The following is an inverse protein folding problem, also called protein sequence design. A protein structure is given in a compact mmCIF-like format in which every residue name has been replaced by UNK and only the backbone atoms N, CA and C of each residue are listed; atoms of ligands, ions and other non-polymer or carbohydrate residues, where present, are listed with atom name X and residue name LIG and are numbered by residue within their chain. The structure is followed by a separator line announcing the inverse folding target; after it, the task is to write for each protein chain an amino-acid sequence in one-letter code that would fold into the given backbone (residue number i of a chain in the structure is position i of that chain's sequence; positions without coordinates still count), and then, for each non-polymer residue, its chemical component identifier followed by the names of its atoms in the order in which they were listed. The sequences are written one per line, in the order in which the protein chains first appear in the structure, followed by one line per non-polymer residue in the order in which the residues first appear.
data_IF_119776271881
#
_entry.id   IF_119776271881
#
_cell.length_a   1.000
_cell.length_b   1.000
_cell.length_c   1.000
_cell.angle_alpha   90.00
_cell.angle_beta   90.00
_cell.angle_gamma   90.00
#
_symmetry.space_group_name_H-M   'P 1'
#
loop_
_entity.id
_entity.type
_entity.pdbx_description
1 polymer ?
#
# COMPACT_ATOMS: atom_id res chain seq x y z
N UNK A 1 -0.09 6.07 19.66
CA UNK A 1 1.29 5.33 18.80
C UNK A 1 1.59 5.76 17.32
N UNK A 2 2.59 5.95 17.19
CA UNK A 2 3.07 6.68 15.91
C UNK A 2 4.06 5.37 15.27
N UNK A 3 3.46 4.73 14.14
CA UNK A 3 4.36 3.72 13.28
C UNK A 3 5.12 4.32 11.90
N UNK A 4 6.32 4.10 12.28
CA UNK A 4 6.91 4.61 11.05
C UNK A 4 7.01 3.12 9.88
N UNK A 5 6.38 3.16 8.87
CA UNK A 5 6.23 2.33 7.32
C UNK A 5 7.42 2.50 6.70
N UNK A 6 8.76 1.87 6.80
CA UNK A 6 9.52 1.77 5.20
C UNK A 6 9.59 0.73 4.22
N UNK A 7 9.40 1.28 2.89
CA UNK A 7 9.39 0.75 1.73
C UNK A 7 10.85 0.46 1.62
N UNK A 8 11.06 0.32 0.24
CA UNK A 8 12.61 -0.30 -0.67
C UNK A 8 12.98 1.43 -1.49
N UNK A 9 12.16 2.18 -1.67
CA UNK A 9 12.46 3.51 -2.26
C UNK A 9 13.59 3.98 -1.95
N UNK A 10 14.79 4.57 -2.92
CA UNK A 10 16.13 4.89 -2.68
C UNK A 10 16.14 5.94 -1.23
N UNK A 11 14.78 6.74 -1.20
CA UNK A 11 15.04 7.76 -0.27
C UNK A 11 14.83 7.28 0.96
N UNK A 12 14.30 5.60 1.85
CA UNK A 12 14.51 4.97 2.68
C UNK A 12 16.12 5.27 3.71
N UNK A 13 16.72 5.28 2.87
CA UNK A 13 18.52 5.33 3.34
C UNK A 13 18.19 6.73 3.97
N UNK A 14 18.16 7.80 4.14
CA UNK A 14 17.54 8.89 5.06
C UNK A 14 16.99 8.25 6.30
N UNK A 15 16.08 7.49 6.13
CA UNK A 15 16.01 7.07 7.76
C UNK A 15 16.97 6.57 9.12
N UNK A 16 17.81 6.62 8.03
CA UNK A 16 18.95 5.43 8.72
C UNK A 16 19.69 6.46 9.90
N UNK A 17 19.51 7.70 9.95
CA UNK A 17 19.93 8.74 10.61
C UNK A 17 18.83 9.34 11.65
N UNK A 18 17.70 8.64 11.70
CA UNK A 18 16.60 9.40 11.89
C UNK A 18 16.32 8.62 14.03
N UNK A 19 16.08 9.62 14.72
CA UNK A 19 16.27 9.25 15.84
C UNK A 19 14.93 7.70 16.34
N UNK A 20 15.10 7.05 16.42
CA UNK A 20 14.23 5.71 17.37
C UNK A 20 13.47 6.39 17.98
N UNK A 21 13.72 7.87 18.65
CA UNK A 21 12.60 8.10 19.89
C UNK A 21 11.48 8.43 18.71
N UNK A 22 11.50 9.06 17.91
CA UNK A 22 10.46 9.47 17.21
C UNK A 22 9.39 9.09 16.65
N UNK A 23 9.43 7.45 16.53
CA UNK A 23 8.26 6.17 16.24
C UNK A 23 8.35 5.43 17.81
N UNK A 24 7.59 5.03 17.79
CA UNK A 24 7.02 3.71 18.87
C UNK A 24 7.37 2.91 18.22
N UNK A 25 7.00 2.55 16.93
CA UNK A 25 7.25 0.94 16.08
C UNK A 25 7.74 1.49 14.58
N UNK A 26 8.68 0.54 14.05
CA UNK A 26 8.70 0.30 13.19
C UNK A 26 8.66 -0.78 12.20
N UNK A 27 7.42 -0.31 11.24
CA UNK A 27 7.46 -1.94 10.22
C UNK A 27 8.31 -1.27 8.96
N UNK A 28 8.88 -2.53 8.76
CA UNK A 28 9.39 -2.74 7.34
C UNK A 28 9.09 -3.86 6.33
N UNK A 29 9.25 -3.39 5.12
CA UNK A 29 8.50 -4.08 3.73
C UNK A 29 9.69 -4.90 3.33
N UNK A 30 9.62 -5.75 2.77
CA UNK A 30 10.58 -6.37 1.86
C UNK A 30 11.76 -6.47 2.83
N UNK A 31 13.31 -6.33 1.71
CA UNK A 31 14.56 -5.65 1.93
C UNK A 31 14.46 -4.35 2.68
N UNK A 32 13.56 -3.57 3.39
CA UNK A 32 13.58 -2.53 3.96
C UNK A 32 14.21 -2.90 5.08
N UNK A 33 13.76 -4.01 5.88
CA UNK A 33 14.75 -4.22 7.17
C UNK A 33 16.05 -4.55 7.08
N UNK A 34 16.84 -4.47 5.91
CA UNK A 34 18.13 -4.34 5.92
C UNK A 34 19.09 -2.89 6.10
N UNK A 35 17.72 -1.77 6.19
CA UNK A 35 17.70 -0.21 6.01
C UNK A 35 18.54 0.14 7.79
N UNK A 36 17.46 -0.33 8.87
CA UNK A 36 18.36 0.24 10.11
C UNK A 36 18.30 -1.20 10.68
N UNK A 37 18.94 -1.52 11.58
CA UNK A 37 18.36 -2.84 12.70
C UNK A 37 17.72 -2.66 13.69
N UNK A 38 17.04 -1.32 14.05
CA UNK A 38 16.07 -1.60 14.94
C UNK A 38 14.31 -1.53 15.11
N UNK A 39 14.75 -2.12 14.11
CA UNK A 39 13.05 -2.23 13.55
C UNK A 39 12.25 -3.12 14.18
N UNK A 40 11.04 -3.15 14.25
CA UNK A 40 9.97 -4.04 14.97
C UNK A 40 9.38 -5.45 14.18
N UNK A 41 9.26 -4.81 13.02
CA UNK A 41 8.20 -6.07 11.99
C UNK A 41 8.88 -5.66 11.08
N UNK A 42 8.79 -7.24 10.48
CA UNK A 42 8.84 -7.09 8.88
C UNK A 42 7.73 -7.91 8.29
N UNK A 43 7.00 -7.10 7.42
CA UNK A 43 6.39 -7.79 6.49
C UNK A 43 6.93 -8.20 5.18
N UNK A 44 6.05 -9.69 4.36
CA UNK A 44 6.69 -9.89 3.43
C UNK A 44 5.93 -10.80 2.74
N UNK A 45 5.77 -11.13 0.97
CA UNK A 45 5.29 -12.03 0.32
C UNK A 45 5.87 -13.53 0.57
N UNK A 46 4.56 -14.32 0.45
CA UNK A 46 5.12 -15.87 0.40
C UNK A 46 6.12 -16.28 -0.19
N UNK A 47 6.24 -15.28 -1.35
CA UNK A 47 7.28 -15.38 -2.15
C UNK A 47 9.02 -14.57 -2.24
N UNK A 48 8.62 -13.89 -1.01
CA UNK A 48 10.44 -12.97 -0.52
C UNK A 48 10.75 -13.88 -0.06
N UNK A 49 12.06 -14.46 -0.78
CA UNK A 49 13.60 -15.56 -0.55
C UNK A 49 13.77 -15.55 0.64
N UNK A 50 14.07 -16.72 1.13
CA UNK A 50 14.18 -17.15 2.71
C UNK A 50 15.97 -16.16 2.91
N UNK A 51 16.30 -16.58 1.82
CA UNK A 51 17.68 -15.85 1.99
C UNK A 51 18.23 -14.05 1.95
N UNK A 52 16.59 -13.65 1.66
CA UNK A 52 17.01 -12.05 1.70
C UNK A 52 16.34 -11.52 2.97
N UNK A 53 15.69 -12.75 3.83
CA UNK A 53 15.38 -12.43 5.43
C UNK A 53 16.25 -12.54 6.08
N UNK A 54 15.86 -11.23 7.61
CA UNK A 54 17.52 -11.81 8.44
C UNK A 54 17.48 -13.08 8.74
N UNK A 55 19.21 -13.28 9.46
CA UNK A 55 19.37 -13.86 9.99
C UNK A 55 19.37 -14.38 11.43
N UNK A 56 19.93 -13.47 11.94
CA UNK A 56 19.28 -13.17 13.28
C UNK A 56 18.40 -12.32 13.65
N UNK A 57 17.38 -12.94 14.50
CA UNK A 57 16.28 -11.86 14.79
C UNK A 57 16.64 -11.24 16.44
N UNK A 58 16.42 -9.79 16.85
CA UNK A 58 15.80 -9.65 18.11
C UNK A 58 15.25 -10.25 18.67
N UNK A 59 14.91 -9.71 20.01
CA UNK A 59 13.82 -10.78 21.16
C UNK A 59 12.77 -9.67 20.03
N UNK A 60 12.95 -8.48 20.33
CA UNK A 60 11.78 -7.63 19.95
C UNK A 60 11.44 -7.53 18.49
N UNK A 61 12.01 -8.22 17.36
CA UNK A 61 11.94 -8.81 15.87
C UNK A 61 11.02 -9.18 15.56
N UNK A 62 9.81 -9.27 14.99
CA UNK A 62 8.46 -10.40 14.59
C UNK A 62 8.49 -10.18 13.04
N UNK A 63 8.21 -11.74 12.28
CA UNK A 63 7.70 -11.42 11.18
C UNK A 63 6.23 -11.75 11.02
N UNK A 64 6.51 -11.27 9.59
CA UNK A 64 4.71 -11.38 9.62
C UNK A 64 4.52 -11.73 8.13
N UNK A 65 4.37 -12.84 8.02
CA UNK A 65 3.98 -13.40 7.14
C UNK A 65 2.33 -13.38 6.54
N UNK A 66 1.77 -13.78 5.27
CA UNK A 66 0.74 -13.37 4.83
C UNK A 66 -0.38 -14.27 5.80
N UNK A 67 -0.05 -15.05 6.25
CA UNK A 67 -1.29 -15.87 7.65
C UNK A 67 -1.60 -14.90 8.59
N UNK A 68 -0.30 -13.92 8.45
CA UNK A 68 -0.58 -12.94 9.67
C UNK A 68 -1.44 -11.65 9.15
N UNK A 69 -0.90 -11.13 8.17
CA UNK A 69 -1.44 -9.70 7.11
C UNK A 69 -2.73 -9.76 6.51
N UNK A 70 -2.77 -11.26 5.89
CA UNK A 70 -4.09 -11.52 4.58
C UNK A 70 -5.26 -11.57 5.64
N UNK A 71 -5.42 -12.11 7.50
CA UNK A 71 -6.61 -11.53 8.09
C UNK A 71 -7.18 -10.39 7.98
N UNK A 72 -5.80 -9.44 8.47
CA UNK A 72 -6.33 -7.81 8.90
C UNK A 72 -6.81 -7.04 7.09
N UNK A 73 -6.01 -8.04 6.05
CA UNK A 73 -6.28 -7.15 4.89
C UNK A 73 -7.79 -7.28 4.76
N UNK A 74 -8.61 -8.56 4.98
CA UNK A 74 -9.88 -9.07 4.61
C UNK A 74 -10.66 -8.45 5.19
N UNK A 75 -10.74 -7.36 6.51
CA UNK A 75 -11.37 -7.10 7.26
C UNK A 75 -11.08 -5.56 6.54
N UNK A 76 -10.48 -5.27 6.00
CA UNK A 76 -10.67 -4.32 5.47
C UNK A 76 -11.13 -4.45 3.45
N UNK A 77 -11.44 -5.41 2.89
CA UNK A 77 -12.58 -5.81 1.99
C UNK A 77 -11.46 -6.93 1.29
N UNK A 78 -10.31 -7.06 1.39
CA UNK A 78 -9.04 -8.01 1.19
C UNK A 78 -8.28 -7.35 -0.13
N UNK A 79 -7.41 -8.69 -0.64
CA UNK A 79 -6.52 -8.16 -1.27
C UNK A 79 -6.89 -6.86 -2.61
N UNK A 80 -7.68 -7.32 -3.10
CA UNK A 80 -8.60 -6.66 -4.32
C UNK A 80 -8.49 -5.60 -4.25
N UNK A 81 -9.37 -4.89 -3.81
CA UNK A 81 -9.68 -3.27 -3.10
C UNK A 81 -8.52 -2.86 -2.04
N UNK A 82 -7.54 -3.76 -1.44
CA UNK A 82 -6.78 -3.00 -0.98
C UNK A 82 -5.31 -2.82 -2.06
N UNK A 83 -5.39 -3.50 -3.21
CA UNK A 83 -4.37 -3.47 -4.06
C UNK A 83 -3.35 -4.30 -3.60
N UNK A 84 -2.88 -4.87 -4.70
CA UNK A 84 -1.99 -6.21 -4.24
C UNK A 84 -0.50 -5.99 -4.44
N UNK A 85 -0.05 -4.94 -3.42
CA UNK A 85 1.38 -4.54 -3.16
C UNK A 85 1.76 -4.52 -1.71
N UNK A 86 2.94 -4.87 -1.27
CA UNK A 86 3.52 -5.15 -0.31
C UNK A 86 3.61 -3.81 0.58
N UNK A 87 3.49 -2.48 0.08
CA UNK A 87 3.12 -1.45 0.64
C UNK A 87 1.87 -0.96 1.30
N UNK A 88 0.63 -1.47 0.37
CA UNK A 88 -0.67 -1.56 0.83
C UNK A 88 -0.90 -2.54 1.91
N UNK A 89 -0.61 -3.91 1.86
CA UNK A 89 -0.86 -5.19 2.83
C UNK A 89 -0.23 -5.00 4.14
N UNK A 90 0.49 -4.35 3.72
CA UNK A 90 1.85 -3.83 5.11
C UNK A 90 0.78 -3.15 6.27
N UNK A 91 0.20 -1.92 5.09
CA UNK A 91 -0.72 -1.04 5.82
C UNK A 91 -1.55 -1.30 6.74
N UNK A 92 -2.41 -2.11 5.58
CA UNK A 92 -3.61 -2.64 6.55
C UNK A 92 -3.56 -3.51 7.62
N UNK A 93 -2.50 -4.36 7.55
CA UNK A 93 -2.11 -5.24 8.46
C UNK A 93 -1.71 -3.95 10.02
N UNK A 94 -0.63 -2.97 9.40
CA UNK A 94 -0.54 -2.21 11.00
C UNK A 94 -1.77 -1.21 11.39
N UNK A 95 -2.34 -0.97 10.40
CA UNK A 95 -3.60 -0.34 10.92
C UNK A 95 -4.14 -1.14 11.64
N UNK A 96 -5.20 -2.50 11.60
CA UNK A 96 -5.87 -3.30 11.85
C UNK A 96 -5.12 -4.05 13.27
N UNK A 97 -3.84 -4.68 13.00
CA UNK A 97 -3.47 -5.39 14.27
C UNK A 97 -2.88 -4.16 15.15
N UNK A 98 -2.01 -2.80 14.80
CA UNK A 98 -1.59 -2.12 15.78
C UNK A 98 -2.30 -1.06 16.23
N UNK A 99 -3.54 -0.36 15.24
CA UNK A 99 -4.37 0.31 15.53
C UNK A 99 -3.68 2.01 15.58
N UNK A 100 -2.65 2.61 15.08
CA UNK A 100 -1.92 3.41 15.25
C UNK A 100 -2.64 4.83 15.19
N UNK A 101 -2.23 5.72 15.31
CA UNK A 101 -2.82 7.13 15.57
C UNK A 101 -2.10 8.13 14.35
N UNK A 102 -1.03 7.77 14.08
CA UNK A 102 -0.34 8.18 12.69
C UNK A 102 0.35 7.04 12.14
N UNK A 103 0.89 6.91 10.74
CA UNK A 103 1.54 6.30 10.16
C UNK A 103 2.30 7.35 9.30
N UNK A 104 3.38 6.84 9.22
CA UNK A 104 4.39 8.30 8.36
C UNK A 104 5.46 6.97 7.25
N UNK A 105 5.52 7.31 5.81
CA UNK A 105 5.95 6.70 5.42
C UNK A 105 6.92 7.25 4.54
N UNK A 106 8.41 6.25 4.56
CA UNK A 106 9.22 6.52 3.31
C UNK A 106 9.42 5.26 2.68
N UNK A 107 10.00 5.38 1.51
CA UNK A 107 10.73 4.72 1.00
C UNK A 107 9.09 3.86 -0.46
N UNK A 108 7.94 4.32 -0.17
CA UNK A 108 6.89 3.97 -0.45
C UNK A 108 6.61 4.76 -1.64
N UNK A 109 6.79 5.62 -2.40
CA UNK A 109 6.55 6.37 -2.99
C UNK A 109 5.97 5.80 -4.49
N UNK A 110 6.44 4.85 -5.13
CA UNK A 110 5.84 3.55 -6.00
C UNK A 110 5.51 4.59 -7.32
N UNK A 111 6.39 5.57 -7.38
CA UNK A 111 7.20 6.49 -8.83
C UNK A 111 8.37 5.69 -8.75
N UNK A 112 7.54 4.68 -10.51
CA UNK A 112 9.29 3.78 -10.94
C UNK A 112 9.17 4.77 -12.40
N UNK A 113 10.54 5.49 -12.29
CA UNK A 113 11.31 6.21 -13.46
C UNK A 113 12.45 4.96 -13.88
N UNK A 114 13.40 5.82 -14.90
CA UNK A 114 14.18 4.94 -15.62
C UNK A 114 15.60 5.78 -14.52
N UNK A 115 16.20 4.23 -14.16
CA UNK A 115 16.52 4.66 -12.75
C UNK A 115 16.52 3.74 -11.76
N UNK A 116 17.73 3.83 -10.66
CA UNK A 116 17.39 2.70 -9.46
C UNK A 116 15.96 3.18 -8.85
N UNK A 117 15.13 1.71 -9.07
CA UNK A 117 13.92 1.94 -8.41
C UNK A 117 14.01 1.38 -6.87
N UNK A 118 14.87 1.17 -6.77
CA UNK A 118 14.86 0.50 -5.16
C UNK A 118 16.73 0.99 -3.97
N UNK A 119 16.58 0.91 -3.06
CA UNK A 119 17.75 1.44 -2.11
C UNK A 119 19.22 0.17 -2.94
N UNK A 120 18.57 -1.36 -3.21
CA UNK A 120 20.24 -1.94 -3.19
C UNK A 120 19.77 -1.77 -4.75
N UNK A 121 19.49 -1.29 -5.22
CA UNK A 121 19.52 -0.97 -7.12
C UNK A 121 18.28 -1.36 -7.98
N UNK A 122 18.44 -1.68 -9.04
CA UNK A 122 17.22 -2.23 -9.46
C UNK A 122 16.37 -3.63 -9.03
N UNK A 123 15.00 -3.44 -8.53
CA UNK A 123 14.00 -4.33 -8.28
C UNK A 123 12.99 -4.47 -9.18
N UNK A 124 12.78 -5.75 -9.89
CA UNK A 124 11.19 -5.98 -10.53
C UNK A 124 10.14 -4.70 -9.33
N UNK A 125 9.62 -4.29 -10.45
CA UNK A 125 8.35 -3.09 -9.74
C UNK A 125 7.56 -3.66 -9.66
N UNK A 126 7.04 -4.29 -8.23
CA UNK A 126 5.50 -5.26 -7.61
C UNK A 126 4.45 -4.19 -8.28
N UNK A 127 4.51 -3.12 -8.44
CA UNK A 127 3.60 -2.89 -9.03
C UNK A 127 3.03 -2.30 -10.81
N UNK A 128 4.15 -2.69 -11.42
CA UNK A 128 3.99 -2.52 -13.13
C UNK A 128 3.61 -3.34 -13.99
N UNK A 129 3.16 -5.02 -13.41
CA UNK A 129 1.91 -6.02 -13.55
C UNK A 129 1.11 -5.46 -14.32
N UNK A 130 0.68 -6.02 -15.53
CA UNK A 130 -0.53 -5.99 -15.74
C UNK A 130 -1.79 -6.59 -15.04
N UNK A 131 -1.92 -5.81 -13.94
CA UNK A 131 -2.95 -6.97 -12.88
C UNK A 131 -3.98 -5.90 -12.64
N UNK A 132 -5.33 -6.23 -12.65
CA UNK A 132 -6.63 -4.98 -12.35
C UNK A 132 -6.70 -4.65 -10.99
N UNK A 133 -6.19 -5.70 -10.03
CA UNK A 133 -5.96 -4.82 -8.68
C UNK A 133 -4.99 -3.82 -8.36
N UNK A 134 -3.98 -3.49 -9.73
CA UNK A 134 -2.90 -2.75 -9.41
C UNK A 134 -3.04 -1.03 -10.23
N UNK A 135 -4.21 -1.67 -11.06
CA UNK A 135 -4.72 -0.42 -12.14
C UNK A 135 -5.02 0.83 -12.26
N UNK A 136 -4.90 1.01 -10.18
CA UNK A 136 -4.80 2.81 -10.25
C UNK A 136 -4.73 2.94 -9.01
N UNK A 137 -3.15 2.66 -8.90
CA UNK A 137 -2.10 2.86 -7.48
C UNK A 137 -2.79 4.32 -6.59
N UNK A 138 -3.36 5.49 -7.21
CA UNK A 138 -3.42 6.37 -6.37
C UNK A 138 -4.41 5.98 -5.68
N UNK A 139 -5.69 5.92 -6.84
CA UNK A 139 -7.36 5.43 -5.97
C UNK A 139 -6.83 4.33 -4.91
N UNK A 140 -6.25 3.44 -4.72
CA UNK A 140 -5.55 2.32 -3.69
C UNK A 140 -5.35 3.40 -2.25
N UNK A 141 -3.91 4.12 -2.84
CA UNK A 141 -3.61 5.08 -1.74
C UNK A 141 -4.58 5.60 -0.76
N UNK A 142 -5.94 6.72 -2.01
CA UNK A 142 -6.79 7.53 -1.43
C UNK A 142 -7.75 6.78 -0.23
N UNK A 143 -8.32 5.24 -1.19
CA UNK A 143 -8.94 4.49 0.16
C UNK A 143 -8.41 4.11 1.05
N UNK A 144 -6.76 3.64 1.22
CA UNK A 144 -6.30 2.99 2.26
C UNK A 144 -5.99 4.65 3.19
N UNK A 145 -6.15 6.13 2.71
CA UNK A 145 -6.13 7.05 3.83
C UNK A 145 -7.49 7.18 4.44
N UNK A 146 -8.16 7.08 3.55
CA UNK A 146 -9.86 7.53 3.97
C UNK A 146 -10.07 6.41 5.10
N UNK A 147 -9.98 5.08 4.86
CA UNK A 147 -10.36 4.00 5.81
C UNK A 147 -8.95 4.27 7.01
N UNK A 148 -7.98 4.34 7.05
CA UNK A 148 -7.29 4.80 7.84
C UNK A 148 -7.98 5.83 8.69
N UNK A 149 -8.08 6.98 8.21
CA UNK A 149 -9.12 8.56 8.84
C UNK A 149 -10.48 7.57 9.87
N UNK A 150 -10.71 6.99 8.87
CA UNK A 150 -12.61 6.37 9.67
C UNK A 150 -12.08 5.55 10.55
N UNK A 151 -10.77 5.31 10.74
CA UNK A 151 -10.46 3.96 12.12
C UNK A 151 -8.88 5.08 13.36
N UNK A 152 -9.43 6.41 12.74
CA UNK A 152 -8.67 7.32 14.05
C UNK A 152 -7.40 7.69 13.78
N UNK A 153 -7.33 6.85 12.39
CA UNK A 153 -5.17 6.67 11.98
C UNK A 153 -5.08 8.22 10.94
N UNK A 154 -4.39 8.92 11.25
CA UNK A 154 -3.45 9.90 10.24
C UNK A 154 -2.66 9.19 9.54
N UNK A 155 -2.46 9.25 7.68
CA UNK A 155 -1.69 8.65 7.14
C UNK A 155 -0.46 9.95 6.57
N UNK A 156 0.56 9.72 6.74
CA UNK A 156 1.21 11.11 6.00
C UNK A 156 2.90 10.81 5.45
N UNK A 157 3.12 10.94 4.27
CA UNK A 157 3.95 11.22 3.73
C UNK A 157 5.30 11.80 4.18
N UNK A 158 6.36 11.20 4.77
CA UNK A 158 8.14 11.76 4.88
C UNK A 158 8.79 11.67 3.77
N UNK A 159 8.16 11.63 2.42
CA UNK A 159 9.20 11.56 1.49
C UNK A 159 8.83 13.15 0.97
N UNK A 160 10.02 13.44 0.22
CA UNK A 160 10.35 15.04 -0.55
C UNK A 160 10.31 14.43 -2.37
N UNK A 161 10.20 13.39 -2.48
CA UNK A 161 9.91 12.94 -4.00
C UNK A 161 8.81 13.17 -4.53
N UNK A 162 8.67 12.85 -5.73
CA UNK A 162 7.15 12.50 -6.45
C UNK A 162 6.99 11.04 -5.89
N UNK A 163 5.39 11.19 -5.74
CA UNK A 163 4.97 9.96 -5.38
C UNK A 163 3.42 10.00 -5.08
N UNK A 164 2.76 8.69 -5.80
CA UNK A 164 1.63 7.94 -6.47
C UNK A 164 0.46 7.79 -4.68
N UNK A 165 1.35 8.06 -3.55
CA UNK A 165 0.61 7.93 -2.29
C UNK A 165 -0.17 9.38 -2.30
N UNK A 166 -1.83 9.55 -1.90
CA UNK A 166 -2.38 10.65 -1.87
C UNK A 166 -1.86 11.64 -0.51
N UNK A 167 -1.70 10.90 0.48
CA UNK A 167 -1.36 11.04 1.62
C UNK A 167 -0.73 12.81 1.72
N UNK A 168 -1.13 13.35 2.92
CA UNK A 168 -0.69 14.97 3.23
C UNK A 168 1.24 14.96 3.37
N UNK A 169 2.18 15.96 3.26
CA UNK A 169 3.28 15.15 3.30
C UNK A 169 3.55 16.30 4.61
N UNK A 170 5.07 15.53 5.46
CA UNK A 170 4.89 16.29 7.21
C UNK A 170 6.38 16.11 7.16
N UNK A 171 7.05 16.46 7.65
CA UNK A 171 7.83 16.37 8.28
C UNK A 171 8.11 15.71 9.50
N UNK A 172 9.27 14.72 10.46
CA UNK A 172 8.77 14.13 11.53
C UNK A 172 8.71 14.68 12.86
N UNK A 173 9.13 16.14 13.19
CA UNK A 173 8.60 16.74 13.79
C UNK A 173 7.67 17.20 14.20
N UNK A 174 6.40 17.03 12.91
CA UNK A 174 4.89 17.49 12.80
C UNK A 174 4.36 15.92 13.22
N UNK A 175 5.01 14.78 13.15
CA UNK A 175 4.21 14.09 13.62
C UNK A 175 3.62 13.58 14.99
N UNK A 176 4.24 14.49 15.69
CA UNK A 176 3.25 14.30 17.60
C UNK A 176 2.07 16.09 16.82
N UNK A 177 2.25 16.01 15.98
CA UNK A 177 0.98 17.26 15.99
C UNK A 177 0.05 16.50 14.68
N UNK A 178 0.14 15.55 14.16
CA UNK A 178 -0.98 15.27 12.88
C UNK A 178 -1.98 14.46 13.42
N UNK A 179 -3.30 14.63 12.77
CA UNK A 179 -4.87 14.63 13.40
C UNK A 179 -5.32 13.75 12.06
N UNK A 180 -5.78 12.86 12.59
CA UNK A 180 -7.12 11.84 10.91
C UNK A 180 -7.79 12.88 10.39
N UNK A 181 -7.89 12.64 9.38
CA UNK A 181 -9.25 13.66 8.14
C UNK A 181 -10.60 13.23 9.28
N UNK A 182 -11.44 14.08 9.39
CA UNK A 182 -12.64 14.08 10.23
C UNK A 182 -14.05 14.18 8.95
N UNK A 183 -15.15 13.99 9.17
CA UNK A 183 -16.02 14.29 8.21
C UNK A 183 -16.12 13.07 6.72
N UNK A 184 -15.27 12.18 6.84
CA UNK A 184 -15.21 11.60 5.62
C UNK A 184 -16.09 10.32 5.04
N UNK A 185 -17.42 10.33 6.08
CA UNK A 185 -18.23 9.11 6.38
C UNK A 185 -19.11 9.28 4.95
N UNK A 186 -19.76 10.26 4.54
CA UNK A 186 -20.77 10.76 3.64
C UNK A 186 -19.82 10.30 2.41
N UNK A 187 -19.13 10.92 2.00
CA UNK A 187 -18.09 10.91 0.91
C UNK A 187 -17.15 9.52 0.58
N UNK A 188 -17.42 8.31 1.59
CA UNK A 188 -16.73 7.05 1.43
C UNK A 188 -17.88 6.31 1.12
N UNK A 189 -18.86 6.36 1.63
CA UNK A 189 -20.26 5.43 1.69
C UNK A 189 -20.80 4.74 0.37
N UNK A 190 -20.06 5.75 -0.87
CA UNK A 190 -21.07 5.00 -2.15
C UNK A 190 -19.49 4.33 -2.90
N UNK A 191 -18.66 4.82 -2.29
CA UNK A 191 -17.45 3.56 -2.79
C UNK A 191 -17.12 2.16 -2.00
N UNK A 192 -17.89 2.35 -0.81
CA UNK A 192 -18.07 1.02 0.18
C UNK A 192 -19.22 0.29 -0.44
N UNK A 193 -20.37 1.45 -0.89
CA UNK A 193 -21.39 0.24 -1.49
C UNK A 193 -21.15 -0.55 -2.80
N UNK A 194 -20.24 0.52 -4.00
CA UNK A 194 -19.84 -0.17 -4.96
C UNK A 194 -18.96 -1.41 -4.64
N UNK A 195 -18.23 -1.56 -3.80
CA UNK A 195 -17.30 -2.37 -3.02
C UNK A 195 -18.31 -4.14 -2.60
N UNK A 196 -18.98 -3.73 -1.78
CA UNK A 196 -20.08 -4.71 -1.80
C UNK A 196 -20.81 -5.39 -2.31
N UNK A 197 -21.54 -4.51 -3.80
CA UNK A 197 -22.16 -4.77 -4.81
C UNK A 197 -21.23 -5.75 -5.16
N UNK A 198 -20.25 -5.23 -5.89
CA UNK A 198 -19.10 -5.87 -6.57
C UNK A 198 -18.76 -7.76 -6.13
N UNK A 199 -18.37 -7.57 -4.42
CA UNK A 199 -18.12 -8.55 -3.63
C UNK A 199 -16.83 -9.62 -4.41
N UNK A 200 -15.99 -8.97 -4.63
CA UNK A 200 -14.65 -9.43 -5.26
C UNK A 200 -13.89 -9.69 -4.16
N UNK A 201 -14.50 -10.96 -3.25
CA UNK A 201 -13.48 -11.31 -2.38
C UNK A 201 -12.77 -12.43 -2.48
N UNK A 202 -11.38 -12.16 -2.12
CA UNK A 202 -10.28 -12.96 -2.05
C UNK A 202 -9.78 -13.61 -0.49
N UNK A 203 -10.38 -14.74 -0.34
CA UNK A 203 -9.99 -14.95 1.58
C UNK A 203 -8.65 -15.10 1.19
N UNK A 204 -8.04 -15.76 0.64
CA UNK A 204 -6.68 -16.37 0.88
C UNK A 204 -5.80 -15.26 0.40
N UNK A 205 -5.81 -13.94 0.26
CA UNK A 205 -5.15 -12.95 -0.34
C UNK A 205 -4.29 -13.40 -1.69
N UNK A 206 -4.44 -14.55 -2.17
CA UNK A 206 -4.08 -14.53 -4.13
C UNK A 206 -5.04 -14.41 -5.12
N UNK A 207 -5.15 -12.96 -5.18
CA UNK A 207 -6.84 -12.84 -6.23
C UNK A 207 -6.71 -13.34 -7.19
N UNK A 208 -5.85 -14.27 -7.70
CA UNK A 208 -5.96 -15.49 -8.56
C UNK A 208 -6.42 -16.82 -8.22
N UNK A 209 -6.70 -16.79 -6.53
CA UNK A 209 -7.69 -18.12 -6.39
C UNK A 209 -9.31 -17.69 -6.57
N UNK A 210 -9.74 -16.13 -6.86
CA UNK A 210 -10.58 -15.91 -6.93
C UNK A 210 -11.56 -16.00 -8.29
N UNK A 211 -12.59 -15.52 -8.46
CA UNK A 211 -13.51 -15.11 -9.75
C UNK A 211 -12.78 -14.32 -10.61
N UNK A 212 -12.69 -14.88 -11.71
CA UNK A 212 -12.07 -13.81 -12.73
C UNK A 212 -12.63 -12.05 -12.18
N UNK A 213 -11.98 -11.27 -12.56
CA UNK A 213 -11.86 -9.77 -11.63
C UNK A 213 -12.30 -8.70 -13.16
N UNK A 214 -13.55 -8.22 -12.72
CA UNK A 214 -13.88 -6.90 -13.48
C UNK A 214 -13.27 -5.86 -13.89
N UNK A 215 -12.26 -5.86 -14.67
CA UNK A 215 -11.51 -4.54 -14.44
C UNK A 215 -12.22 -3.29 -14.53
N UNK A 216 -13.58 -2.85 -15.29
CA UNK A 216 -14.39 -2.05 -15.64
C UNK A 216 -15.00 -1.30 -14.42
N UNK A 217 -15.78 -2.73 -13.64
CA UNK A 217 -16.10 -2.60 -12.25
C UNK A 217 -15.48 -1.88 -11.28
N UNK A 218 -13.44 -2.40 -11.51
CA UNK A 218 -12.94 -1.91 -10.38
C UNK A 218 -11.88 -0.51 -10.98
N UNK A 219 -12.43 -0.41 -11.61
CA UNK A 219 -11.89 1.31 -12.66
C UNK A 219 -13.05 2.16 -12.11
N UNK A 220 -14.80 1.98 -11.76
CA UNK A 220 -15.28 2.58 -11.38
C UNK A 220 -15.19 2.64 -10.15
N UNK A 221 -14.71 1.89 -9.36
CA UNK A 221 -14.70 1.90 -7.60
C UNK A 221 -13.42 2.63 -7.37
N UNK A 222 -12.20 2.51 -8.16
CA UNK A 222 -11.41 3.86 -7.89
C UNK A 222 -11.81 4.69 -7.98
N UNK A 223 -12.54 4.95 -9.30
CA UNK A 223 -12.66 6.61 -9.25
C UNK A 223 -13.66 6.81 -8.24
N UNK A 224 -14.60 6.47 -7.36
CA UNK A 224 -15.34 6.89 -6.31
C UNK A 224 -14.70 7.13 -5.17
N UNK A 225 -13.25 6.30 -5.43
CA UNK A 225 -12.19 6.53 -4.25
C UNK A 225 -11.82 7.55 -4.05
N UNK A 226 -11.05 8.26 -5.83
CA UNK A 226 -10.24 9.34 -5.72
C UNK A 226 -11.94 10.28 -5.59
N UNK A 227 -13.10 10.45 -5.89
CA UNK A 227 -13.96 11.32 -5.78
C UNK A 227 -14.08 11.94 -4.38
N UNK A 228 -13.89 10.89 -3.38
CA UNK A 228 -14.32 11.05 -2.21
C UNK A 228 -12.91 11.77 -1.54
N UNK A 229 -12.06 11.29 -1.85
CA UNK A 229 -10.52 12.06 -1.33
C UNK A 229 -10.62 13.57 -1.72
N UNK A 230 -10.82 13.59 -2.95
CA UNK A 230 -10.77 15.08 -3.95
C UNK A 230 -12.15 16.28 -3.00
N UNK A 231 -13.34 15.27 -2.65
CA UNK A 231 -14.14 15.86 -1.81
C UNK A 231 -13.91 16.28 -0.23
N UNK A 232 -12.88 15.74 0.39
CA UNK A 232 -12.32 15.45 1.60
C UNK A 232 -10.80 16.60 2.04
N UNK A 233 -10.49 16.91 0.44
CA UNK A 233 -9.35 17.55 0.82
C UNK A 233 -9.17 18.86 0.36
N UNK A 234 -10.40 19.00 0.10
CA UNK A 234 -11.16 20.65 -1.29
C UNK A 234 -10.06 21.03 -2.65
N UNK A 235 -10.55 20.99 -3.64
CA UNK A 235 -9.84 21.07 -4.53
C UNK A 235 -8.59 21.41 -4.67
N UNK A 236 -7.43 20.84 -4.20
CA UNK A 236 -6.19 21.45 -4.56
C UNK A 236 -5.52 20.06 -5.76
N UNK A 237 -4.90 20.59 -6.82
CA UNK A 237 -4.08 19.41 -7.52
C UNK A 237 -4.63 18.45 -8.88
N UNK A 238 -5.16 19.18 -9.73
CA UNK A 238 -5.26 17.93 -10.92
C UNK A 238 -4.08 16.75 -11.13
N UNK A 239 -4.96 15.71 -11.01
CA UNK A 239 -3.97 15.00 -11.08
C UNK A 239 -3.38 15.08 -12.79
N UNK A 240 -1.48 14.72 -12.81
CA UNK A 240 -1.09 14.21 -14.05
C UNK A 240 -2.07 13.62 -14.53
N UNK A 241 -2.29 13.37 -16.21
CA UNK A 241 -3.49 12.53 -16.59
C UNK A 241 -2.72 11.07 -16.70
N UNK A 242 -3.74 10.38 -16.11
CA UNK A 242 -3.64 8.96 -15.87
C UNK A 242 -3.03 8.44 -17.67
N UNK A 243 -2.06 7.74 -17.92
CA UNK A 243 -1.46 7.65 -19.19
C UNK A 243 -2.57 6.19 -19.94
N UNK A 244 -3.39 6.57 -20.42
CA UNK A 244 -3.58 5.41 -20.61
C UNK A 244 -3.05 4.09 -21.08
N UNK A 245 -3.56 2.99 -20.72
CA UNK A 245 -2.73 1.86 -20.96
C UNK A 245 -3.37 1.58 -22.49
N UNK A 246 -1.98 1.20 -22.92
CA UNK A 246 -1.91 1.06 -24.55
C UNK A 246 -3.45 0.07 -24.88
N UNK A 247 -4.30 0.29 -26.10
CA UNK A 247 -5.51 -0.14 -26.25
C UNK A 247 -5.07 -1.72 -26.14
N UNK A 248 -6.08 -2.31 -25.44
CA UNK A 248 -5.85 -3.79 -25.47
C UNK A 248 -6.92 -4.55 -26.76
N UNK A 249 -5.61 -5.28 -27.62
CA UNK A 249 -6.34 -5.46 -28.88
C UNK A 249 -7.79 -5.53 -29.21
N UNK A 250 -8.34 -5.22 -29.97
CA UNK A 250 -9.87 -5.37 -30.43
C UNK A 250 -10.12 -7.14 -30.38
N UNK A 251 -9.52 -8.26 -29.21
CA UNK A 251 -9.92 -9.38 -29.51
C UNK A 251 -10.39 -9.19 -28.17
N UNK A 252 -12.13 -9.82 -27.83
CA UNK A 252 -12.85 -9.90 -26.74
C UNK A 252 -12.07 -11.18 -26.01
N UNK A 253 -11.72 -10.58 -24.78
CA UNK A 253 -11.04 -11.48 -24.20
C UNK A 253 -11.76 -11.77 -22.55
N UNK A 254 -13.18 -12.59 -22.72
CA UNK A 254 -13.41 -13.27 -21.26
C UNK A 254 -12.21 -13.63 -20.71
N UNK A 255 -12.17 -12.78 -19.64
CA UNK A 255 -10.63 -12.46 -19.17
C UNK A 255 -10.20 -13.91 -18.27
N UNK A 256 -9.51 -14.94 -18.87
CA UNK A 256 -8.96 -15.90 -18.04
C UNK A 256 -8.01 -14.88 -16.71
N UNK A 257 -7.59 -15.53 -15.40
CA UNK A 257 -7.18 -15.13 -14.86
C UNK A 257 -5.31 -15.83 -15.13
N UNK A 258 -5.17 -15.42 -16.44
CA UNK A 258 -3.42 -15.54 -16.80
C UNK A 258 -2.75 -14.50 -17.18
N UNK A 259 -3.42 -13.43 -16.44
CA UNK A 259 -2.03 -12.28 -15.55
C UNK A 259 -1.11 -12.74 -14.64
N UNK A 260 0.05 -13.54 -15.24
CA UNK A 260 1.04 -13.91 -14.36
C UNK A 260 1.18 -14.45 -13.02
N UNK A 261 0.48 -15.69 -13.13
CA UNK A 261 1.24 -16.45 -11.66
C UNK A 261 2.80 -15.55 -11.18
N UNK A 262 2.93 -15.05 -9.64
CA UNK A 262 4.08 -14.54 -9.72
C UNK A 262 5.41 -15.89 -9.61
N UNK A 263 6.41 -15.77 -10.44
CA UNK A 263 7.00 -17.27 -10.53
C UNK A 263 7.31 -17.82 -9.18
N UNK A 264 6.50 -18.88 -8.90
CA UNK A 264 7.27 -19.80 -7.35
C UNK A 264 8.74 -20.00 -7.62
N UNK A 265 9.70 -19.78 -6.66
CA UNK A 265 10.87 -20.09 -6.56
C UNK A 265 10.78 -21.16 -6.72
N UNK A 266 11.30 -22.00 -7.63
CA UNK A 266 11.62 -24.22 -7.29
C UNK A 266 12.72 -24.30 -6.08
#
# INVERSE_FOLDING_TARGET
MIVLMLGSGPNVMASRDWPRAAFDRIVTINNAWAVRPDWDYLVFPDDFPPERRPLDLRPEQTLIPSDVYVPENNRYGGVVYAGATMAFSASYWALGALRPRVIGYLGCDMVYGTGATHFYGMGTADPLRPDPTLQNLRAKAARLELLAARDGCALVNLSKDASVLSFPRAGLDLLPSVAPRTGIADHIAPALAAERKLGAICPSGRYWDGPPLDAAALAEIDALWLAAHDAVHGTAVTPPAARPLPPIGSDGLSGHNGAARPPHPA
#
